data_IF_156149461966
#
_entry.id   IF_156149461966
#
_cell.length_a   1.000
_cell.length_b   1.000
_cell.length_c   1.000
_cell.angle_alpha   90.00
_cell.angle_beta   90.00
_cell.angle_gamma   90.00
#
_symmetry.space_group_name_H-M   'P 1'
#
loop_
_entity.id
_entity.type
_entity.pdbx_description
1 polymer ?
#
# COMPACT_ATOMS: atom_id res chain seq x y z
N UNK A 1 -11.98 27.20 14.36
CA UNK A 1 -11.87 26.09 15.20
C UNK A 1 -11.18 25.95 15.91
N UNK A 2 -10.85 25.49 17.13
CA UNK A 2 -9.99 25.38 18.57
C UNK A 2 -9.11 23.75 17.54
N UNK A 3 -7.69 23.98 17.36
CA UNK A 3 -6.70 22.84 16.80
C UNK A 3 -6.86 22.30 18.13
N UNK A 4 -7.43 21.01 18.79
CA UNK A 4 -7.28 19.97 19.85
C UNK A 4 -6.10 19.68 20.68
N UNK A 5 -5.12 19.79 20.23
CA UNK A 5 -3.39 19.98 20.38
C UNK A 5 -2.84 21.53 20.72
N UNK A 6 -3.53 22.66 20.08
CA UNK A 6 -2.39 24.00 20.01
C UNK A 6 -3.94 24.68 20.52
N UNK A 7 -3.11 25.69 22.19
CA UNK A 7 -4.23 26.25 23.00
C UNK A 7 -3.40 27.71 22.61
N UNK A 8 -4.29 28.70 22.02
CA UNK A 8 -3.41 29.96 21.80
C UNK A 8 -4.00 30.82 23.60
N UNK A 9 -2.75 31.66 23.77
CA UNK A 9 -2.61 32.04 24.54
C UNK A 9 -2.46 33.96 24.52
N UNK A 10 -2.47 34.86 25.58
CA UNK A 10 -2.18 35.92 25.71
C UNK A 10 -1.95 36.59 27.18
N UNK A 11 -0.56 35.83 27.40
CA UNK A 11 -0.25 36.30 29.03
C UNK A 11 0.23 37.30 28.90
N UNK A 12 0.38 38.11 28.43
CA UNK A 12 0.23 40.12 28.57
C UNK A 12 -1.04 40.52 28.93
N UNK A 13 -2.06 39.46 28.47
CA UNK A 13 -3.55 40.18 29.00
C UNK A 13 -4.38 39.16 29.65
N UNK A 14 -4.23 37.76 29.49
CA UNK A 14 -4.59 37.17 30.27
C UNK A 14 -4.07 36.91 31.45
N UNK A 15 -4.48 36.70 32.87
CA UNK A 15 -3.45 36.26 33.55
C UNK A 15 -3.72 34.66 33.97
N UNK A 16 -4.78 34.28 33.50
CA UNK A 16 -5.13 32.68 33.59
C UNK A 16 -4.03 32.17 32.59
N UNK A 17 -4.05 32.61 31.48
CA UNK A 17 -3.00 32.31 30.43
C UNK A 17 -1.37 32.05 31.10
N UNK A 18 -1.06 33.34 31.66
CA UNK A 18 0.40 33.31 32.06
C UNK A 18 0.49 31.96 33.42
N UNK A 19 -1.04 32.09 34.03
CA UNK A 19 -0.98 30.84 35.36
C UNK A 19 -0.31 29.68 34.71
N UNK A 20 -0.98 29.34 33.28
CA UNK A 20 -1.06 27.91 32.74
C UNK A 20 0.25 27.97 32.31
N UNK A 21 1.27 29.06 31.57
CA UNK A 21 2.22 28.73 30.64
C UNK A 21 3.44 28.47 32.21
N UNK A 22 3.07 29.19 33.41
CA UNK A 22 3.88 28.71 34.57
C UNK A 22 3.70 27.38 35.20
N UNK A 23 2.67 26.86 35.19
CA UNK A 23 2.16 25.53 35.76
C UNK A 23 3.16 24.83 34.57
N UNK A 24 3.25 24.54 33.65
CA UNK A 24 4.34 23.11 33.09
C UNK A 24 5.76 23.64 33.34
N UNK A 25 6.74 24.72 33.72
CA UNK A 25 8.07 24.39 34.09
C UNK A 25 8.12 22.64 35.25
N UNK A 26 9.47 22.02 34.15
CA UNK A 26 9.42 20.65 35.15
C UNK A 26 8.71 19.42 34.47
N UNK A 27 7.90 19.68 33.40
CA UNK A 27 7.30 18.68 32.51
C UNK A 27 8.29 17.84 31.19
N UNK A 28 8.63 17.21 31.22
CA UNK A 28 9.76 16.35 30.23
C UNK A 28 9.52 17.08 29.08
N UNK A 29 10.81 17.85 28.23
CA UNK A 29 10.52 18.32 27.18
C UNK A 29 9.94 19.98 26.81
N UNK A 30 9.73 20.47 27.94
CA UNK A 30 9.49 21.41 28.33
C UNK A 30 10.42 22.99 28.42
N UNK A 31 10.52 23.65 27.76
CA UNK A 31 11.09 24.72 27.81
C UNK A 31 10.99 26.09 27.60
N UNK A 32 11.07 26.93 28.22
CA UNK A 32 11.21 28.55 28.70
C UNK A 32 12.56 29.08 28.29
N UNK A 33 12.32 29.28 26.80
CA UNK A 33 13.62 30.31 26.36
C UNK A 33 13.54 31.47 26.34
N UNK A 34 12.15 31.88 26.18
CA UNK A 34 11.66 33.40 26.46
C UNK A 34 10.89 33.52 27.66
N UNK A 35 10.79 35.13 27.83
CA UNK A 35 10.13 35.68 28.63
C UNK A 35 8.25 35.00 28.47
N UNK A 36 7.54 35.13 29.76
CA UNK A 36 6.19 34.54 29.47
C UNK A 36 5.49 35.49 28.72
N UNK A 37 5.60 36.10 28.63
CA UNK A 37 4.57 37.31 27.96
C UNK A 37 4.86 37.11 26.35
N UNK A 38 6.05 36.88 26.11
CA UNK A 38 6.21 36.56 24.65
C UNK A 38 5.11 35.66 23.54
N UNK A 39 4.54 34.66 24.99
CA UNK A 39 4.24 33.42 23.98
C UNK A 39 2.92 33.33 23.51
N UNK A 40 2.60 32.94 22.14
CA UNK A 40 1.50 33.41 21.54
C UNK A 40 0.53 31.80 21.52
N UNK A 41 1.14 30.92 21.45
CA UNK A 41 0.22 29.42 21.44
C UNK A 41 1.10 28.12 22.95
N UNK A 42 0.64 27.64 23.20
CA UNK A 42 0.98 26.52 23.83
C UNK A 42 0.54 25.09 22.67
N UNK A 43 1.81 24.11 22.39
CA UNK A 43 1.66 22.92 21.75
C UNK A 43 1.67 21.85 22.42
N UNK A 44 0.93 21.07 22.98
CA UNK A 44 0.56 19.63 23.17
C UNK A 44 1.15 18.63 22.28
N UNK A 45 2.28 18.38 22.20
CA UNK A 45 3.24 17.59 21.35
C UNK A 45 3.95 15.90 22.01
N UNK A 46 2.46 15.51 23.34
CA UNK A 46 2.98 13.75 23.37
C UNK A 46 2.02 13.34 22.23
N UNK A 47 2.70 11.91 22.41
CA UNK A 47 1.99 11.11 21.51
C UNK A 47 0.78 10.47 22.64
N UNK A 48 -0.45 10.84 21.13
CA UNK A 48 -1.73 9.98 21.60
C UNK A 48 -2.39 9.85 20.54
N UNK A 49 -3.07 8.51 20.86
CA UNK A 49 -4.06 7.55 20.11
C UNK A 49 -4.96 8.62 19.68
N UNK A 50 -4.63 9.39 18.44
CA UNK A 50 -6.03 10.39 17.62
C UNK A 50 -7.00 10.03 16.63
N UNK A 51 -6.12 9.25 15.62
CA UNK A 51 -6.27 8.88 14.60
C UNK A 51 -7.13 7.55 14.59
N UNK A 52 -8.42 7.24 13.56
CA UNK A 52 -8.82 6.38 13.44
C UNK A 52 -8.97 5.87 12.01
N UNK A 53 -8.26 5.03 11.91
CA UNK A 53 -8.47 3.82 10.63
C UNK A 53 -9.92 2.77 10.47
N UNK A 54 -10.19 2.92 9.24
CA UNK A 54 -11.47 1.55 8.93
C UNK A 54 -11.58 1.25 7.91
N UNK A 55 -10.79 0.05 7.43
CA UNK A 55 -10.93 -0.68 6.17
C UNK A 55 -12.12 -1.63 5.95
N UNK A 56 -12.46 -1.87 4.53
CA UNK A 56 -13.63 -2.58 4.50
C UNK A 56 -13.09 -3.34 2.80
N UNK A 57 -13.39 -4.34 2.67
CA UNK A 57 -12.58 -5.33 1.47
C UNK A 57 -12.90 -6.28 1.57
N UNK A 58 -12.83 -7.23 0.15
CA UNK A 58 -13.66 -8.60 -0.35
C UNK A 58 -12.48 -9.08 -1.07
N UNK A 59 -11.73 -10.23 -0.55
CA UNK A 59 -10.52 -10.77 -1.50
C UNK A 59 -11.55 -12.24 -1.74
N UNK A 60 -11.35 -11.90 -3.27
CA UNK A 60 -11.39 -13.71 -3.49
C UNK A 60 -10.53 -14.69 -4.41
N UNK A 61 -10.16 -15.80 -4.04
CA UNK A 61 -9.30 -16.19 -4.95
C UNK A 61 -9.87 -17.70 -5.78
N UNK A 62 -9.23 -18.05 -6.04
CA UNK A 62 -9.51 -19.51 -6.86
C UNK A 62 -8.29 -20.10 -7.51
N UNK A 63 -8.40 -21.59 -7.38
CA UNK A 63 -7.32 -22.36 -8.83
C UNK A 63 -8.06 -23.63 -8.96
N UNK A 64 -7.86 -23.95 -10.18
CA UNK A 64 -8.70 -24.97 -10.82
C UNK A 64 -7.21 -25.72 -11.58
N UNK A 65 -7.72 -27.29 -11.58
CA UNK A 65 -6.43 -27.78 -12.29
C UNK A 65 -7.05 -28.94 -13.31
N UNK A 66 -6.60 -29.01 -14.53
CA UNK A 66 -7.38 -30.44 -14.93
C UNK A 66 -6.08 -31.05 -15.97
N UNK A 67 -6.00 -32.39 -16.27
CA UNK A 67 -5.41 -33.05 -17.20
C UNK A 67 -6.16 -32.60 -18.53
N UNK A 68 -4.74 -32.04 -19.61
CA UNK A 68 -4.98 -32.07 -20.78
C UNK A 68 -4.23 -32.41 -21.41
N UNK A 69 -4.17 -33.15 -22.46
CA UNK A 69 -3.18 -34.28 -23.37
C UNK A 69 -2.44 -35.17 -22.10
N UNK A 70 -1.32 -34.89 -22.27
CA UNK A 70 0.39 -35.33 -22.01
C UNK A 70 0.44 -34.65 -20.25
N UNK A 71 -0.15 -33.88 -20.22
CA UNK A 71 0.10 -32.50 -19.35
C UNK A 71 -1.12 -32.09 -18.29
N UNK A 72 -0.69 -30.85 -17.80
CA UNK A 72 -1.86 -30.33 -16.72
C UNK A 72 -2.03 -28.95 -17.21
N UNK A 73 -3.26 -28.70 -17.40
CA UNK A 73 -3.09 -26.96 -17.08
C UNK A 73 -3.82 -26.62 -15.64
N UNK A 74 -3.15 -25.40 -14.56
CA UNK A 74 -3.89 -25.17 -13.57
C UNK A 74 -3.76 -23.71 -13.96
N UNK A 75 -5.26 -23.13 -13.66
CA UNK A 75 -5.63 -21.75 -13.91
C UNK A 75 -5.66 -21.12 -12.19
N UNK A 76 -4.96 -20.11 -12.29
CA UNK A 76 -4.70 -19.58 -10.56
C UNK A 76 -5.50 -18.03 -11.15
N UNK A 77 -6.34 -17.51 -9.88
CA UNK A 77 -6.52 -16.32 -10.07
C UNK A 77 -6.92 -16.00 -8.86
N UNK A 78 -6.79 -14.48 -8.20
CA UNK A 78 -6.92 -13.09 -6.88
C UNK A 78 -7.62 -11.77 -7.64
N UNK A 79 -8.54 -11.80 -6.82
CA UNK A 79 -8.50 -10.14 -6.38
C UNK A 79 -8.62 -9.84 -4.85
N UNK A 80 -8.58 -8.71 -4.98
CA UNK A 80 -8.65 -7.77 -3.64
C UNK A 80 -9.53 -6.26 -3.81
N UNK A 81 -10.40 -6.41 -3.37
CA UNK A 81 -11.34 -5.18 -3.88
C UNK A 81 -11.54 -4.23 -2.56
N UNK A 82 -11.06 -2.70 -1.78
CA UNK A 82 -10.97 -1.85 -1.19
C UNK A 82 -12.33 -1.21 -1.62
N UNK A 83 -13.22 -1.49 -0.63
CA UNK A 83 -14.77 -0.96 -0.36
C UNK A 83 -14.55 0.37 0.21
N UNK A 84 -14.11 0.16 1.05
CA UNK A 84 -13.82 1.69 2.13
C UNK A 84 -12.57 1.44 2.82
N UNK A 85 -11.75 2.96 2.91
CA UNK A 85 -10.52 2.81 3.51
C UNK A 85 -10.49 4.62 3.72
N UNK A 86 -11.19 4.69 5.15
CA UNK A 86 -11.34 5.81 5.91
C UNK A 86 -10.29 6.01 7.00
N UNK A 87 -10.24 7.45 6.63
CA UNK A 87 -9.42 7.98 7.70
C UNK A 87 -9.84 8.92 8.89
N UNK A 88 -9.31 8.78 10.04
CA UNK A 88 -9.98 10.51 10.79
C UNK A 88 -8.98 10.73 11.22
N UNK A 89 -7.84 11.35 11.57
CA UNK A 89 -6.61 12.08 11.43
C UNK A 89 -6.63 12.14 12.78
N UNK A 90 -7.47 13.19 13.60
CA UNK A 90 -8.38 13.55 14.94
C UNK A 90 -9.64 13.01 15.50
N UNK A 91 -10.12 13.53 16.36
CA UNK A 91 -11.55 13.05 17.13
C UNK A 91 -12.90 14.06 16.56
N UNK A 92 -12.47 15.07 16.03
CA UNK A 92 -13.20 16.04 15.81
C UNK A 92 -12.56 16.52 14.24
N UNK A 93 -11.64 15.42 13.63
CA UNK A 93 -11.22 15.74 12.11
C UNK A 93 -12.36 15.26 11.29
N UNK A 94 -13.27 15.13 9.91
CA UNK A 94 -14.03 15.11 9.11
C UNK A 94 -13.11 13.44 8.65
N UNK A 95 -14.19 12.47 8.36
CA UNK A 95 -13.81 11.33 7.81
C UNK A 95 -13.45 11.35 6.51
N UNK A 96 -12.12 11.20 5.95
CA UNK A 96 -12.03 10.96 4.47
C UNK A 96 -11.96 9.40 3.68
N UNK A 97 -12.63 9.19 3.04
CA UNK A 97 -12.47 8.40 1.78
C UNK A 97 -10.85 8.23 1.42
N UNK A 98 -10.06 7.68 1.54
CA UNK A 98 -8.44 7.60 0.58
C UNK A 98 -8.22 6.19 0.30
N UNK A 99 -9.14 5.16 0.08
CA UNK A 99 -8.91 4.22 -0.88
C UNK A 99 -9.00 4.78 -2.81
N UNK A 100 -7.69 4.66 -3.30
CA UNK A 100 -7.34 5.03 -5.25
C UNK A 100 -6.56 6.37 -4.83
N UNK A 101 -6.35 6.68 -3.63
CA UNK A 101 -5.45 7.75 -3.35
C UNK A 101 -4.04 7.57 -3.21
N UNK A 102 -3.34 8.13 -3.96
CA UNK A 102 -1.82 8.23 -4.04
C UNK A 102 -1.18 8.71 -2.50
N UNK A 103 -0.64 7.47 -2.16
CA UNK A 103 -0.08 7.43 -1.08
C UNK A 103 -0.81 6.29 -0.09
N UNK A 104 -1.68 5.46 -0.97
CA UNK A 104 -2.90 4.37 0.20
C UNK A 104 -3.08 3.27 -1.14
N UNK A 105 -3.54 2.50 -0.59
CA UNK A 105 -3.87 1.32 -1.91
C UNK A 105 -5.08 1.60 -2.90
N UNK A 106 -4.66 0.73 -3.77
CA UNK A 106 -5.39 0.45 -5.31
C UNK A 106 -6.75 -0.23 -4.75
N UNK A 107 -7.79 0.93 -5.02
CA UNK A 107 -9.06 0.18 -4.66
C UNK A 107 -9.53 -1.11 -4.64
N UNK A 108 -8.59 -1.52 -6.63
CA UNK A 108 -8.90 -3.08 -6.82
C UNK A 108 -7.65 -3.38 -7.47
N UNK A 109 -7.08 -4.66 -6.96
CA UNK A 109 -6.24 -5.64 -7.68
C UNK A 109 -6.82 -6.94 -7.91
N UNK A 110 -6.16 -7.39 -8.90
CA UNK A 110 -6.31 -8.44 -9.53
C UNK A 110 -4.72 -9.23 -10.12
N UNK A 111 -4.96 -10.48 -9.97
CA UNK A 111 -3.51 -11.44 -10.71
C UNK A 111 -4.40 -12.73 -10.82
N UNK A 112 -4.35 -13.11 -12.39
CA UNK A 112 -4.58 -14.25 -12.66
C UNK A 112 -3.54 -14.79 -13.51
N UNK A 113 -3.04 -16.32 -13.48
CA UNK A 113 -2.60 -17.02 -14.25
C UNK A 113 -3.00 -18.44 -14.62
N UNK A 114 -2.64 -18.68 -15.95
CA UNK A 114 -2.20 -19.86 -16.74
C UNK A 114 -0.89 -20.59 -16.29
N UNK A 115 -0.88 -21.60 -16.14
CA UNK A 115 0.05 -22.49 -16.13
C UNK A 115 0.20 -24.07 -16.67
N UNK A 116 0.41 -24.70 -17.69
CA UNK A 116 0.45 -25.62 -18.47
C UNK A 116 2.10 -26.55 -18.30
N UNK A 117 1.69 -27.57 -17.62
CA UNK A 117 3.00 -28.69 -16.97
C UNK A 117 3.07 -29.84 -17.25
N UNK A 118 3.94 -30.56 -18.35
CA UNK A 118 4.26 -32.15 -18.39
C UNK A 118 5.72 -32.62 -17.90
N UNK A 119 5.43 -33.68 -17.51
CA UNK A 119 7.16 -34.41 -16.97
C UNK A 119 8.21 -33.34 -17.47
N UNK A 120 8.30 -32.86 -17.91
CA UNK A 120 10.23 -32.26 -18.25
C UNK A 120 9.62 -30.93 -18.53
N UNK A 121 8.28 -30.09 -18.87
CA UNK A 121 8.14 -28.21 -19.53
C UNK A 121 7.62 -27.97 -18.50
N UNK A 122 7.42 -26.51 -18.18
CA UNK A 122 6.35 -26.17 -17.55
C UNK A 122 6.43 -24.66 -18.65
N UNK A 123 5.08 -24.02 -18.65
CA UNK A 123 5.08 -22.72 -19.26
C UNK A 123 3.98 -22.23 -18.39
N UNK A 124 4.18 -21.04 -17.78
CA UNK A 124 3.50 -20.14 -17.18
C UNK A 124 2.94 -18.51 -17.98
N UNK A 125 1.91 -18.47 -17.79
CA UNK A 125 1.69 -16.56 -17.96
C UNK A 125 0.65 -16.10 -16.95
N UNK A 126 1.19 -14.88 -16.43
CA UNK A 126 0.83 -14.57 -15.59
C UNK A 126 0.33 -12.96 -15.92
N UNK A 127 -0.85 -12.68 -15.68
CA UNK A 127 -1.72 -11.60 -15.68
C UNK A 127 -1.81 -10.81 -14.57
N UNK A 128 -1.18 -9.22 -14.28
CA UNK A 128 -1.20 -8.13 -13.27
C UNK A 128 -2.25 -7.34 -13.21
N UNK A 129 -3.04 -6.65 -12.55
CA UNK A 129 -3.88 -5.17 -12.76
C UNK A 129 -3.83 -4.68 -11.25
N UNK A 130 -3.49 -3.42 -11.66
CA UNK A 130 -3.73 -2.15 -10.67
C UNK A 130 -4.50 -1.58 -11.18
N UNK A 131 -5.78 -1.28 -10.35
CA UNK A 131 -6.85 0.12 -10.89
C UNK A 131 -6.24 1.54 -11.01
N UNK A 132 -6.61 2.16 -11.18
CA UNK A 132 -6.00 3.78 -11.77
C UNK A 132 -5.89 4.22 -9.93
N UNK A 133 -5.22 5.20 -9.90
CA UNK A 133 -5.56 5.77 -8.64
C UNK A 133 -5.84 7.45 -9.17
N UNK A 134 -5.97 8.24 -8.07
CA UNK A 134 -6.13 9.91 -7.72
C UNK A 134 -4.71 10.28 -7.13
N UNK A 135 -4.42 11.76 -7.53
CA UNK A 135 -3.76 11.98 -6.67
C UNK A 135 -4.41 13.10 -5.84
N UNK A 136 -3.10 14.07 -5.39
CA UNK A 136 -4.01 14.89 -3.88
C UNK A 136 -4.56 16.14 -4.82
N UNK A 137 -4.72 16.30 -5.75
CA UNK A 137 -5.26 17.57 -6.47
C UNK A 137 -6.52 17.03 -7.62
N UNK A 138 -6.58 15.72 -7.75
CA UNK A 138 -7.53 14.58 -7.99
C UNK A 138 -7.37 14.78 -9.89
N UNK A 139 -6.33 14.92 -10.00
CA UNK A 139 -5.83 14.28 -11.16
C UNK A 139 -5.82 12.30 -11.41
N UNK A 140 -6.27 12.19 -12.51
CA UNK A 140 -6.39 10.55 -13.10
C UNK A 140 -5.15 10.18 -12.74
N UNK A 141 -4.11 9.05 -12.58
CA UNK A 141 -3.59 8.02 -12.84
C UNK A 141 -3.66 6.79 -13.43
N UNK A 142 -3.34 6.57 -14.41
CA UNK A 142 -4.27 5.45 -15.16
C UNK A 142 -3.33 4.06 -14.63
N UNK A 143 -4.23 3.16 -14.91
CA UNK A 143 -4.11 1.41 -14.26
C UNK A 143 -3.50 0.77 -15.02
N UNK A 144 -2.48 0.18 -14.05
CA UNK A 144 -1.56 -0.30 -14.89
C UNK A 144 -1.63 -2.36 -15.02
N UNK A 145 -1.53 -2.85 -16.41
CA UNK A 145 -1.13 -4.01 -16.74
C UNK A 145 -0.22 -4.66 -16.71
N UNK A 146 0.41 -5.53 -16.23
CA UNK A 146 2.05 -6.36 -16.37
C UNK A 146 1.25 -7.65 -16.77
N UNK A 147 1.73 -8.28 -18.17
CA UNK A 147 2.17 -9.75 -18.56
C UNK A 147 3.30 -10.47 -18.29
N UNK A 148 3.38 -11.43 -17.58
CA UNK A 148 4.77 -12.29 -17.37
C UNK A 148 4.57 -13.59 -18.12
N UNK A 149 5.91 -13.69 -18.48
CA UNK A 149 6.23 -15.66 -19.13
C UNK A 149 6.80 -16.43 -18.51
N UNK A 150 6.65 -17.53 -17.89
CA UNK A 150 7.80 -18.23 -17.60
C UNK A 150 7.72 -19.17 -18.40
N UNK A 151 9.07 -20.06 -18.84
CA UNK A 151 9.31 -21.41 -19.35
C UNK A 151 10.04 -21.78 -18.44
N UNK A 152 10.01 -23.71 -18.45
CA UNK A 152 11.18 -24.01 -17.59
C UNK A 152 11.20 -25.53 -18.20
N UNK A 153 12.92 -26.45 -18.36
CA UNK A 153 12.79 -27.40 -18.58
C UNK A 153 13.59 -28.08 -18.03
N UNK A 154 13.64 -29.18 -17.42
CA UNK A 154 14.21 -30.29 -17.16
C UNK A 154 14.58 -31.24 -18.16
N UNK A 155 16.38 -31.17 -18.18
CA UNK A 155 16.74 -31.77 -19.05
C UNK A 155 17.08 -33.16 -18.84
N UNK A 156 17.51 -33.44 -17.39
CA UNK A 156 17.74 -35.01 -16.90
C UNK A 156 16.20 -35.92 -16.92
N UNK A 157 15.19 -35.67 -17.12
CA UNK A 157 13.71 -36.04 -17.07
C UNK A 157 14.07 -37.22 -16.23
N UNK A 158 12.09 -37.83 -15.16
CA UNK A 158 12.71 -38.94 -14.42
C UNK A 158 13.67 -39.68 -14.86
N UNK A 159 14.36 -40.18 -14.50
CA UNK A 159 15.14 -40.99 -14.34
C UNK A 159 16.53 -41.78 -15.10
N UNK A 160 16.86 -40.54 -16.00
CA UNK A 160 17.89 -40.57 -17.23
C UNK A 160 19.70 -40.55 -16.15
N UNK A 161 20.25 -41.70 -16.41
CA UNK A 161 21.52 -41.11 -15.58
C UNK A 161 22.48 -40.79 -16.85
N UNK A 162 22.14 -39.87 -17.55
CA UNK A 162 22.91 -39.04 -18.45
C UNK A 162 23.73 -37.90 -18.18
N UNK A 163 24.36 -37.24 -18.61
CA UNK A 163 25.39 -36.23 -18.58
C UNK A 163 23.95 -34.85 -19.20
N UNK A 164 23.29 -34.50 -17.99
CA UNK A 164 22.20 -33.72 -18.08
C UNK A 164 21.31 -33.93 -16.78
N UNK A 165 21.21 -35.20 -16.23
CA UNK A 165 20.67 -35.64 -15.01
C UNK A 165 20.69 -34.32 -14.02
N UNK A 166 19.65 -33.52 -13.55
CA UNK A 166 19.35 -32.19 -12.49
C UNK A 166 19.85 -31.23 -13.01
N UNK A 167 19.87 -30.80 -14.43
CA UNK A 167 19.65 -29.66 -14.92
C UNK A 167 18.41 -29.33 -15.51
N UNK A 168 17.84 -27.93 -14.96
CA UNK A 168 16.99 -26.90 -15.36
C UNK A 168 17.29 -25.91 -16.02
N UNK A 169 16.79 -25.54 -17.41
CA UNK A 169 16.94 -24.28 -17.56
C UNK A 169 15.23 -23.48 -17.38
N UNK A 170 15.30 -22.31 -16.92
CA UNK A 170 14.12 -21.61 -16.76
C UNK A 170 14.50 -20.43 -17.86
N UNK A 171 13.43 -19.79 -17.99
CA UNK A 171 13.57 -18.13 -18.97
C UNK A 171 12.36 -17.67 -18.23
N UNK A 172 12.66 -16.26 -18.04
CA UNK A 172 11.10 -16.02 -17.32
C UNK A 172 11.75 -14.27 -17.98
N UNK A 173 10.47 -13.72 -18.38
CA UNK A 173 10.00 -12.29 -19.18
C UNK A 173 9.23 -11.45 -18.38
N UNK A 174 9.38 -10.74 -17.82
CA UNK A 174 8.84 -9.94 -16.90
C UNK A 174 7.82 -8.53 -17.74
N UNK A 175 6.66 -8.01 -17.75
CA UNK A 175 6.31 -7.17 -18.55
C UNK A 175 6.32 -7.59 -20.00
N UNK A 176 6.19 -8.43 -20.52
CA UNK A 176 6.14 -9.20 -21.60
C UNK A 176 5.57 -8.13 -23.20
N UNK A 177 4.12 -7.04 -22.73
CA UNK A 177 4.25 -6.33 -23.46
C UNK A 177 5.14 -4.42 -23.21
N UNK A 178 5.61 -4.36 -22.61
CA UNK A 178 6.75 -3.30 -22.50
C UNK A 178 5.34 -2.24 -21.65
N UNK A 179 4.51 -2.49 -21.23
CA UNK A 179 3.58 -1.41 -20.40
C UNK A 179 4.21 -0.86 -19.27
N UNK A 180 4.45 0.90 -19.96
CA UNK A 180 5.16 1.51 -19.03
C UNK A 180 4.09 1.70 -17.52
N UNK A 181 5.50 2.08 -16.72
CA UNK A 181 3.97 2.22 -15.54
C UNK A 181 3.66 3.77 -15.62
N UNK A 182 2.38 4.34 -15.21
CA UNK A 182 1.75 5.24 -15.15
C UNK A 182 2.46 6.32 -14.83
N UNK A 183 2.79 7.57 -15.39
CA UNK A 183 3.19 8.50 -15.37
C UNK A 183 2.42 9.36 -13.73
N UNK A 184 3.18 9.81 -12.93
CA UNK A 184 2.64 10.38 -11.67
C UNK A 184 3.77 11.82 -11.60
N UNK A 185 3.03 12.69 -11.85
CA UNK A 185 3.96 13.91 -11.96
C UNK A 185 4.02 14.78 -10.70
N UNK A 186 4.46 14.55 -9.65
CA UNK A 186 4.61 14.77 -8.03
C UNK A 186 4.86 16.27 -7.99
N UNK A 187 3.93 16.85 -7.36
CA UNK A 187 3.92 18.46 -7.43
C UNK A 187 5.15 18.96 -6.30
#
# INVERSE_FOLDING_TARGET
>A
AARPFVTFVNPSANPADQALIESYPGLPGFSTLYPINTYGAVVDGRWVNTGAVRVKGLDVSGRYSRPVGTGVVSLDASASWILDYETRPTPTAPVRQVAGLIGYPAEFRARSGVTWARADIDLSLHWTHVAAYQDVVGARIDAWNTLDARFGWDLGGDGSDGPGSGLRLALGVENLLDEDPPFYDAP
#
